data_IF_954609244798
#
_entry.id   IF_954609244798
#
_cell.length_a   1.000
_cell.length_b   1.000
_cell.length_c   1.000
_cell.angle_alpha   90.00
_cell.angle_beta   90.00
_cell.angle_gamma   90.00
#
_symmetry.space_group_name_H-M   'P 1'
#
loop_
_entity.id
_entity.type
_entity.pdbx_description
1 polymer ?
#
# COMPACT_ATOMS: atom_id res chain seq x y z
N UNK A 1 22.06 -11.78 -10.69
CA UNK A 1 22.56 -10.79 -10.46
C UNK A 1 20.52 -10.48 -9.63
N UNK A 2 19.64 -10.25 -9.05
CA UNK A 2 18.37 -10.09 -9.21
C UNK A 2 18.37 -8.52 -9.15
N UNK A 3 17.94 -7.67 -10.24
CA UNK A 3 18.25 -6.18 -10.45
C UNK A 3 16.49 -5.71 -10.06
N UNK A 4 17.00 -3.89 -9.91
CA UNK A 4 16.34 -2.67 -9.06
C UNK A 4 15.83 -2.72 -10.94
N UNK A 5 14.31 -2.58 -10.43
CA UNK A 5 13.21 -1.97 -11.40
C UNK A 5 12.94 -0.84 -11.32
N UNK A 6 12.54 0.27 -12.17
CA UNK A 6 11.97 1.43 -12.79
C UNK A 6 11.41 1.41 -13.72
N UNK A 7 10.43 2.05 -14.28
CA UNK A 7 9.38 2.34 -15.16
C UNK A 7 10.40 2.73 -16.90
N UNK A 8 9.85 2.17 -17.94
CA UNK A 8 10.36 2.43 -19.22
C UNK A 8 10.07 3.96 -19.97
N UNK A 9 9.24 4.35 -19.51
CA UNK A 9 8.37 5.47 -20.17
C UNK A 9 7.23 6.11 -18.99
N UNK A 10 7.29 7.60 -19.01
CA UNK A 10 5.93 7.96 -18.03
C UNK A 10 4.66 7.72 -18.45
N UNK A 11 4.05 7.86 -17.19
CA UNK A 11 2.67 7.71 -17.08
C UNK A 11 1.69 8.55 -16.33
N UNK A 12 0.67 8.87 -16.93
CA UNK A 12 0.10 10.19 -16.09
C UNK A 12 -1.66 9.39 -16.14
N UNK A 13 -2.08 9.91 -15.01
CA UNK A 13 -3.71 10.07 -14.24
C UNK A 13 -4.10 11.01 -13.85
N UNK A 14 -5.66 11.17 -13.72
CA UNK A 14 -5.69 12.86 -13.19
C UNK A 14 -7.43 11.62 -12.60
N UNK A 15 -7.40 12.24 -11.73
CA UNK A 15 -8.56 12.18 -10.60
C UNK A 15 -8.57 12.97 -9.52
N UNK A 16 -9.86 12.69 -8.23
CA UNK A 16 -10.20 13.21 -7.56
C UNK A 16 -9.39 12.53 -5.96
N UNK A 17 -9.05 13.48 -5.02
CA UNK A 17 -8.43 12.73 -3.45
C UNK A 17 -9.59 12.17 -3.11
N UNK A 18 -9.09 10.99 -2.17
CA UNK A 18 -10.65 10.54 -1.46
C UNK A 18 -11.41 11.73 -0.46
N UNK A 19 -10.03 12.01 0.43
CA UNK A 19 -10.75 12.89 1.70
C UNK A 19 -11.11 14.77 1.21
N UNK A 20 -10.12 14.58 0.28
CA UNK A 20 -10.04 16.09 -0.20
C UNK A 20 -11.45 16.85 -1.00
N UNK A 21 -11.68 15.90 -1.87
CA UNK A 21 -12.15 15.95 -3.29
C UNK A 21 -11.62 16.59 -4.60
N UNK A 22 -10.64 17.39 -4.02
CA UNK A 22 -9.64 17.93 -5.16
C UNK A 22 -9.45 17.28 -6.26
N UNK A 23 -9.39 18.00 -7.35
CA UNK A 23 -8.84 17.51 -8.24
C UNK A 23 -7.21 17.50 -8.70
N UNK A 24 -6.51 16.36 -8.76
CA UNK A 24 -5.25 15.78 -8.83
C UNK A 24 -4.94 15.15 -10.13
N UNK A 25 -3.49 15.59 -10.80
CA UNK A 25 -3.01 15.09 -11.69
C UNK A 25 -1.62 14.02 -11.22
N UNK A 26 -1.20 13.11 -11.28
CA UNK A 26 -0.06 12.23 -10.68
C UNK A 26 0.75 12.15 -11.99
N UNK A 27 2.01 12.09 -12.11
CA UNK A 27 2.72 11.85 -13.49
C UNK A 27 3.93 10.74 -12.79
N UNK A 28 3.49 9.65 -13.30
CA UNK A 28 4.65 8.15 -12.62
C UNK A 28 5.74 8.46 -13.33
N UNK A 29 7.09 8.96 -13.54
CA UNK A 29 8.40 8.84 -13.91
C UNK A 29 9.46 7.84 -13.70
N UNK A 30 10.20 7.48 -14.74
CA UNK A 30 11.58 6.49 -14.29
C UNK A 30 12.30 7.48 -13.19
N UNK A 31 13.08 6.80 -12.53
CA UNK A 31 13.87 7.46 -11.72
C UNK A 31 15.50 6.45 -11.33
N UNK A 32 16.38 6.94 -11.68
CA UNK A 32 17.70 6.39 -11.26
C UNK A 32 17.42 4.44 -10.28
N UNK A 33 18.69 4.39 -10.58
CA UNK A 33 18.83 3.34 -9.28
C UNK A 33 19.14 3.84 -7.86
N UNK A 34 19.09 3.35 -7.42
CA UNK A 34 19.42 3.93 -5.71
C UNK A 34 18.20 5.40 -5.65
N UNK A 35 17.13 5.49 -6.20
CA UNK A 35 16.79 6.93 -6.06
C UNK A 35 15.73 6.59 -5.11
N UNK A 36 14.74 5.27 -4.79
CA UNK A 36 13.77 4.87 -4.33
C UNK A 36 12.45 5.39 -4.98
N UNK A 37 11.07 5.51 -4.09
CA UNK A 37 10.23 6.24 -4.31
C UNK A 37 10.31 7.47 -3.85
N UNK A 38 10.27 8.89 -4.52
CA UNK A 38 9.97 10.20 -4.20
C UNK A 38 8.85 10.71 -4.99
N UNK A 39 8.09 11.22 -4.12
CA UNK A 39 6.87 12.03 -4.17
C UNK A 39 7.78 13.54 -4.27
N UNK A 40 7.01 14.67 -5.29
CA UNK A 40 7.08 15.94 -6.22
C UNK A 40 5.88 16.57 -6.17
N UNK A 41 5.70 17.13 -4.86
CA UNK A 41 4.83 17.75 -5.12
C UNK A 41 5.21 19.68 -6.11
N UNK A 42 4.57 19.53 -6.85
CA UNK A 42 5.05 20.55 -7.99
C UNK A 42 3.74 21.40 -8.77
N UNK A 43 2.97 21.53 -7.97
CA UNK A 43 1.60 22.44 -7.49
C UNK A 43 2.49 23.81 -6.57
N UNK A 44 3.26 23.44 -6.32
CA UNK A 44 4.71 24.31 -5.04
C UNK A 44 5.10 25.45 -5.65
N UNK A 45 4.92 27.03 -5.21
CA UNK A 45 5.94 27.58 -5.73
C UNK A 45 7.43 26.99 -6.23
N UNK A 46 7.72 26.25 -5.42
CA UNK A 46 9.12 25.66 -5.56
C UNK A 46 8.48 24.11 -5.20
N UNK A 47 9.12 23.41 -6.47
CA UNK A 47 8.98 21.61 -6.04
C UNK A 47 9.54 21.20 -4.98
N UNK A 48 9.11 20.42 -4.42
CA UNK A 48 9.46 19.95 -3.08
C UNK A 48 9.18 18.29 -2.73
N UNK A 49 10.16 17.26 -2.47
CA UNK A 49 10.27 16.08 -2.89
C UNK A 49 10.23 16.08 -1.37
N UNK A 50 9.72 14.64 -1.28
CA UNK A 50 8.64 13.56 0.23
C UNK A 50 9.43 12.67 -0.54
N UNK A 51 10.78 11.91 0.21
CA UNK A 51 11.11 10.71 -0.32
C UNK A 51 10.62 9.90 0.32
N UNK A 52 10.16 8.86 0.13
CA UNK A 52 9.43 7.68 0.71
C UNK A 52 10.42 7.27 2.18
N UNK A 53 10.11 7.31 3.18
CA UNK A 53 10.14 6.91 4.59
C UNK A 53 9.41 6.67 5.55
N UNK A 54 9.30 5.67 6.21
CA UNK A 54 8.53 4.93 7.59
C UNK A 54 8.20 6.34 8.54
N UNK A 55 9.98 7.17 8.89
CA UNK A 55 10.02 8.13 9.63
C UNK A 55 9.48 9.80 8.79
N UNK A 56 8.93 9.63 6.98
CA UNK A 56 8.54 10.59 7.06
C UNK A 56 6.71 10.64 7.49
N UNK A 57 6.46 9.28 7.66
CA UNK A 57 4.71 9.48 7.86
C UNK A 57 4.25 10.14 8.95
N UNK A 58 3.73 10.83 9.02
CA UNK A 58 3.36 12.17 10.06
C UNK A 58 1.82 12.08 10.42
N UNK A 59 0.98 11.32 9.79
CA UNK A 59 -0.49 11.20 9.53
C UNK A 59 -0.93 9.92 9.47
N UNK A 60 -1.37 9.17 10.49
CA UNK A 60 -2.39 7.99 10.01
C UNK A 60 -3.79 7.62 10.30
N UNK A 61 -4.67 8.74 10.53
CA UNK A 61 -6.04 9.10 10.39
C UNK A 61 -6.10 8.50 8.79
N UNK A 62 -6.99 7.74 8.81
CA UNK A 62 -7.89 7.24 7.40
C UNK A 62 -6.97 6.95 6.09
N UNK A 63 -5.61 7.33 6.49
CA UNK A 63 -4.94 7.17 5.28
C UNK A 63 -3.01 7.15 5.52
N UNK A 64 -2.07 7.00 4.98
CA UNK A 64 -1.06 7.21 5.02
C UNK A 64 -0.50 8.31 4.79
N UNK A 65 0.26 9.54 5.58
CA UNK A 65 0.77 10.54 5.02
C UNK A 65 1.89 10.89 5.17
N UNK A 66 2.50 10.89 3.78
CA UNK A 66 4.37 11.27 3.90
C UNK A 66 4.39 13.30 3.59
N UNK A 67 4.87 13.45 5.09
CA UNK A 67 5.44 14.97 5.09
C UNK A 67 7.29 14.91 4.53
N UNK A 68 7.93 16.41 3.94
CA UNK A 68 8.84 16.92 4.22
C UNK A 68 8.70 18.42 4.39
N UNK A 69 8.93 18.72 5.88
CA UNK A 69 8.96 20.33 5.96
C UNK A 69 6.73 20.05 6.15
N UNK A 70 6.32 21.23 5.21
CA UNK A 70 5.05 21.93 5.52
C UNK A 70 4.08 20.93 4.05
N UNK A 71 5.20 20.60 3.10
CA UNK A 71 4.63 19.71 1.88
C UNK A 71 4.23 18.66 2.62
N UNK A 72 2.95 17.64 2.16
CA UNK A 72 3.02 16.73 2.24
C UNK A 72 2.01 15.80 0.86
N UNK A 73 2.14 14.41 0.98
CA UNK A 73 1.04 13.63 0.20
C UNK A 73 0.49 12.74 1.48
N UNK A 74 -1.13 13.02 1.10
CA UNK A 74 -1.97 11.96 1.81
C UNK A 74 -2.32 10.66 1.16
N UNK A 75 -2.69 9.29 1.41
CA UNK A 75 -3.31 8.52 1.10
C UNK A 75 -2.50 7.43 -0.02
N UNK A 76 -1.39 7.53 0.07
CA UNK A 76 -0.03 6.98 -0.71
C UNK A 76 -0.27 5.32 -0.42
N UNK A 77 -0.88 5.38 0.69
CA UNK A 77 -0.88 3.38 0.13
C UNK A 77 -1.09 2.64 -0.71
N UNK A 78 -2.25 2.70 -1.38
CA UNK A 78 -2.80 2.14 -2.95
C UNK A 78 -1.41 2.19 -3.64
N UNK A 79 -1.13 3.44 -4.60
CA UNK A 79 0.25 3.27 -5.03
C UNK A 79 1.18 2.61 -4.83
N UNK A 80 1.40 2.90 -2.97
CA UNK A 80 2.84 1.42 -2.41
C UNK A 80 2.45 0.36 -2.56
N UNK A 81 1.37 -0.24 -2.52
CA UNK A 81 1.07 -1.04 -2.68
C UNK A 81 0.80 -1.67 -4.13
N UNK A 82 0.96 -1.04 -5.46
CA UNK A 82 0.84 -1.30 -6.72
C UNK A 82 2.55 -1.53 -6.71
N UNK A 83 3.08 -0.34 -6.51
CA UNK A 83 4.96 -0.12 -6.46
C UNK A 83 5.44 -1.90 -6.06
N UNK A 84 4.64 -2.13 -4.87
CA UNK A 84 5.40 -3.53 -3.90
C UNK A 84 4.51 -4.46 -4.67
N UNK A 85 3.63 -4.59 -5.20
CA UNK A 85 3.15 -6.20 -6.01
C UNK A 85 3.90 -6.33 -7.04
N UNK A 86 4.39 -4.69 -8.05
CA UNK A 86 4.86 -4.93 -9.08
C UNK A 86 6.83 -5.05 -9.16
N UNK A 87 7.19 -4.85 -7.96
CA UNK A 87 8.30 -4.57 -7.58
C UNK A 87 8.99 -3.29 -7.97
N UNK A 88 8.26 -1.87 -8.29
CA UNK A 88 9.38 -0.87 -8.36
C UNK A 88 10.06 -0.26 -7.25
N UNK A 89 11.19 -0.38 -7.71
CA UNK A 89 12.22 0.05 -6.81
C UNK A 89 12.38 1.27 -6.89
N UNK A 90 12.49 1.91 -7.94
CA UNK A 90 12.87 3.82 -8.48
C UNK A 90 11.91 4.27 -8.72
N UNK A 91 10.94 5.15 -8.62
CA UNK A 91 10.29 6.10 -9.21
C UNK A 91 10.17 7.37 -8.68
N UNK A 92 9.94 8.40 -9.35
CA UNK A 92 9.41 10.08 -9.22
C UNK A 92 7.56 9.75 -9.84
N UNK A 93 6.96 10.30 -8.79
CA UNK A 93 5.71 10.55 -8.72
C UNK A 93 5.83 12.11 -8.69
N UNK A 94 5.39 13.33 -9.46
CA UNK A 94 5.10 14.26 -9.45
C UNK A 94 3.50 14.26 -9.52
N UNK A 95 3.24 15.32 -8.53
CA UNK A 95 1.72 15.49 -7.81
C UNK A 95 1.29 16.92 -7.80
N UNK A 96 0.02 16.82 -8.28
CA UNK A 96 -0.41 18.42 -8.36
C UNK A 96 -1.34 19.15 -6.85
N UNK A 97 -1.56 17.99 -5.91
CA UNK A 97 -2.09 18.44 -4.99
C UNK A 97 -1.45 17.54 -3.81
N UNK A 98 -2.08 17.54 -2.18
CA UNK A 98 -2.00 17.07 -1.50
C UNK A 98 -2.15 15.71 -1.11
N UNK A 99 -2.81 14.93 -1.97
CA UNK A 99 -4.01 13.64 -1.89
C UNK A 99 -3.47 12.61 -3.31
N UNK A 100 -2.69 12.07 -3.52
CA UNK A 100 -3.21 10.81 -4.13
C UNK A 100 -4.43 10.23 -4.82
N UNK A 101 -4.79 10.60 -6.31
CA UNK A 101 -5.80 10.04 -6.27
C UNK A 101 -6.47 8.62 -6.25
N UNK A 102 -7.80 8.53 -5.66
CA UNK A 102 -8.44 7.60 -5.23
C UNK A 102 -8.49 6.40 -6.51
N UNK A 103 -8.48 7.06 -7.48
CA UNK A 103 -8.96 6.35 -8.92
C UNK A 103 -10.30 5.55 -8.97
N UNK A 104 -10.10 3.95 -8.44
CA UNK A 104 -11.61 3.62 -8.51
C UNK A 104 -11.66 2.46 -7.19
N UNK A 105 -10.50 3.34 -6.13
CA UNK A 105 -10.54 2.85 -5.03
C UNK A 105 -9.50 2.03 -4.28
N UNK A 106 -9.19 1.50 -5.47
CA UNK A 106 -8.01 -0.05 -5.54
C UNK A 106 -6.92 0.13 -5.86
N UNK A 107 -5.86 -1.11 -5.88
CA UNK A 107 -4.51 -0.71 -6.96
C UNK A 107 -4.41 -1.02 -8.07
N UNK A 108 -5.60 -1.28 -8.76
CA UNK A 108 -5.79 -1.84 -9.95
C UNK A 108 -5.38 -0.89 -11.14
N UNK A 109 -6.32 0.04 -10.84
CA UNK A 109 -5.84 1.23 -11.76
C UNK A 109 -4.33 1.44 -11.47
N UNK A 110 -3.74 1.61 -10.54
CA UNK A 110 -2.05 1.91 -10.55
C UNK A 110 -1.49 0.49 -10.79
N UNK A 111 -1.32 -0.46 -10.79
CA UNK A 111 -0.77 -1.79 -11.94
C UNK A 111 -0.99 -1.14 -13.00
N UNK A 112 -2.66 -1.20 -13.69
CA UNK A 112 -2.39 -0.71 -15.28
C UNK A 112 -1.60 0.42 -15.42
N UNK A 113 -1.51 2.07 -15.00
CA UNK A 113 -0.55 2.85 -15.30
C UNK A 113 0.83 2.40 -15.34
N UNK A 114 1.49 1.92 -14.25
CA UNK A 114 2.31 1.02 -14.54
C UNK A 114 3.26 0.18 -15.22
N UNK A 115 2.21 -1.31 -15.48
CA UNK A 115 2.73 -1.97 -16.77
C UNK A 115 2.20 -1.08 -17.82
N UNK A 116 1.41 -0.56 -18.45
CA UNK A 116 1.40 0.19 -19.28
C UNK A 116 2.77 1.34 -19.80
N UNK A 117 3.04 1.67 -18.78
CA UNK A 117 4.57 2.90 -19.00
C UNK A 117 5.56 1.61 -19.28
N UNK A 118 5.74 0.34 -18.74
CA UNK A 118 6.62 -0.71 -18.91
C UNK A 118 7.48 -0.63 -18.00
N UNK A 119 7.45 -2.00 -17.68
CA UNK A 119 8.85 -1.93 -16.67
C UNK A 119 10.73 -2.50 -16.66
N UNK A 120 11.47 -1.72 -16.41
CA UNK A 120 13.00 -1.79 -16.83
C UNK A 120 13.71 -2.55 -15.59
N UNK A 121 14.55 -3.01 -16.13
CA UNK A 121 15.82 -3.88 -14.94
C UNK A 121 16.64 -2.63 -15.16
N UNK A 122 17.48 -2.68 -14.04
CA UNK A 122 18.28 -1.49 -13.87
C UNK A 122 19.82 -2.54 -13.39
N UNK A 123 20.66 -1.39 -13.78
CA UNK A 123 22.25 -2.26 -13.51
C UNK A 123 22.38 -1.91 -12.23
N UNK A 124 21.46 -2.41 -11.34
CA UNK A 124 22.01 -2.48 -10.16
C UNK A 124 21.32 -3.11 -8.74
N UNK A 125 21.61 -3.39 -8.00
CA UNK A 125 21.58 -5.03 -6.79
C UNK A 125 20.20 -4.82 -6.15
N UNK A 126 18.78 -5.43 -6.26
CA UNK A 126 17.91 -5.23 -5.84
C UNK A 126 17.88 -5.73 -4.41
N UNK A 127 17.62 -4.56 -3.28
CA UNK A 127 17.90 -4.71 -1.98
C UNK A 127 17.18 -4.97 -1.13
N UNK A 128 16.71 -6.35 -0.08
CA UNK A 128 16.19 -6.32 0.28
C UNK A 128 16.25 -5.97 2.01
N UNK A 129 14.97 -6.13 2.85
CA UNK A 129 15.06 -6.01 4.32
C UNK A 129 14.55 -7.45 4.57
N UNK A 130 15.61 -8.46 5.37
CA UNK A 130 15.31 -9.56 5.79
C UNK A 130 15.11 -9.45 7.34
N UNK A 131 13.90 -10.11 7.55
CA UNK A 131 13.80 -10.52 9.08
C UNK A 131 14.28 -11.52 9.95
N UNK A 132 15.37 -11.35 10.73
CA UNK A 132 15.97 -12.72 11.57
C UNK A 132 15.46 -12.87 12.90
N UNK A 133 14.88 -11.97 13.62
CA UNK A 133 14.26 -12.27 14.60
C UNK A 133 12.58 -12.02 15.38
N UNK A 134 11.50 -12.16 15.32
CA UNK A 134 10.45 -11.49 15.19
C UNK A 134 10.14 -10.26 16.23
N UNK A 135 9.11 -9.48 15.25
CA UNK A 135 9.15 -7.86 15.53
C UNK A 135 7.56 -7.97 15.95
N UNK A 136 7.05 -7.42 17.16
CA UNK A 136 5.28 -7.18 17.24
C UNK A 136 5.36 -5.75 17.92
N UNK A 137 3.78 -5.02 17.67
CA UNK A 137 3.61 -4.23 18.25
C UNK A 137 1.76 -4.84 18.46
N UNK A 138 1.95 -3.96 19.74
CA UNK A 138 0.49 -4.58 20.36
C UNK A 138 -0.35 -2.59 20.63
N UNK A 139 -1.77 -3.30 20.62
CA UNK A 139 -2.26 -1.91 21.44
C UNK A 139 -3.89 -2.36 22.08
N UNK A 140 -4.19 -1.58 22.78
CA UNK A 140 -5.34 -2.11 23.57
C UNK A 140 -5.54 -3.45 24.16
N UNK A 141 -6.13 -4.04 25.16
CA UNK A 141 -6.40 -5.77 25.46
C UNK A 141 -7.99 -6.19 25.30
N UNK A 142 -8.21 -7.69 25.66
CA UNK A 142 -9.33 -7.97 25.00
C UNK A 142 -9.99 -7.70 24.53
N UNK A 143 -11.11 -7.48 24.16
CA UNK A 143 -12.11 -7.03 22.73
C UNK A 143 -11.48 -5.73 22.36
N UNK A 144 -10.72 -5.25 22.74
CA UNK A 144 -10.28 -4.15 22.10
C UNK A 144 -8.59 -4.00 21.38
N UNK A 145 -8.40 -5.12 21.60
CA UNK A 145 -6.99 -5.82 21.33
C UNK A 145 -6.59 -6.01 19.34
N UNK A 146 -5.62 -5.23 19.12
CA UNK A 146 -4.70 -5.59 17.81
C UNK A 146 -3.77 -5.08 18.01
N UNK A 147 -3.29 -6.32 17.31
CA UNK A 147 -1.61 -6.32 16.65
C UNK A 147 -1.15 -6.38 15.27
N UNK A 148 0.19 -6.18 14.81
CA UNK A 148 0.68 -6.43 13.72
C UNK A 148 2.33 -7.14 14.45
N UNK A 149 2.51 -7.63 13.22
CA UNK A 149 3.73 -8.91 13.38
C UNK A 149 4.21 -9.08 12.28
N UNK A 150 5.86 -9.13 12.41
CA UNK A 150 6.57 -9.29 11.46
C UNK A 150 7.66 -11.06 11.84
N UNK A 151 7.67 -11.79 11.09
CA UNK A 151 8.23 -13.11 11.78
C UNK A 151 9.16 -13.17 10.12
N UNK A 152 10.16 -13.55 10.42
CA UNK A 152 11.53 -14.35 9.35
C UNK A 152 10.62 -15.71 8.68
N UNK A 153 10.98 -15.55 7.17
CA UNK A 153 10.34 -15.87 6.37
C UNK A 153 11.22 -15.53 4.79
N UNK A 154 11.12 -16.55 4.38
CA UNK A 154 11.85 -16.72 3.07
C UNK A 154 11.04 -16.54 1.41
N UNK A 155 10.72 -15.37 2.12
CA UNK A 155 9.52 -14.45 1.01
C UNK A 155 8.81 -13.78 1.21
N UNK A 156 7.36 -13.46 1.37
CA UNK A 156 6.76 -12.11 1.44
C UNK A 156 5.61 -12.89 1.47
N UNK A 157 5.05 -12.68 2.65
CA UNK A 157 3.86 -13.31 2.99
C UNK A 157 3.34 -12.79 4.00
N UNK A 158 1.72 -12.35 3.80
CA UNK A 158 0.83 -11.46 4.92
C UNK A 158 -0.78 -12.75 5.15
N UNK A 159 -0.57 -12.43 5.64
CA UNK A 159 -2.07 -13.13 7.26
C UNK A 159 -2.77 -11.80 7.70
N UNK A 160 -3.77 -11.68 7.11
CA UNK A 160 -4.72 -10.56 7.83
C UNK A 160 -5.52 -10.70 8.37
N UNK A 161 -6.68 -10.87 9.12
CA UNK A 161 -7.80 -11.03 10.28
C UNK A 161 -8.39 -9.44 10.29
N UNK A 162 -9.40 -9.02 9.91
CA UNK A 162 -10.51 -7.91 10.16
C UNK A 162 -11.59 -8.75 11.76
N UNK A 163 -12.30 -8.03 12.19
CA UNK A 163 -13.18 -7.95 12.87
C UNK A 163 -14.02 -7.18 12.71
N UNK A 164 -15.16 -7.03 11.75
CA UNK A 164 -15.96 -5.96 12.03
C UNK A 164 -17.78 -7.07 12.18
N UNK A 165 -18.44 -6.40 13.20
CA UNK A 165 -19.76 -6.89 13.79
C UNK A 165 -20.36 -5.69 12.52
N UNK A 166 -20.56 -6.57 11.51
CA UNK A 166 -22.00 -5.41 10.47
C UNK A 166 -22.12 -6.92 9.41
N UNK A 167 -23.51 -7.24 9.14
CA UNK A 167 -24.04 -8.07 8.66
C UNK A 167 -23.65 -8.13 6.67
N UNK A 168 -23.29 -6.95 6.35
CA UNK A 168 -22.71 -7.33 5.28
C UNK A 168 -21.16 -8.07 5.03
N UNK A 169 -20.42 -7.61 6.23
CA UNK A 169 -19.05 -8.02 6.41
C UNK A 169 -18.82 -9.63 6.91
N UNK A 170 -19.74 -9.82 7.82
CA UNK A 170 -19.74 -11.06 8.62
C UNK A 170 -20.68 -12.13 7.06
N UNK A 171 -20.98 -12.16 6.33
CA UNK A 171 -21.38 -12.83 4.99
C UNK A 171 -19.77 -13.01 4.34
N UNK A 172 -18.70 -12.61 4.70
CA UNK A 172 -17.86 -12.95 3.68
C UNK A 172 -16.76 -13.28 4.62
N UNK A 173 -15.72 -13.59 3.97
CA UNK A 173 -14.37 -13.97 4.69
C UNK A 173 -13.79 -13.04 5.23
N UNK A 174 -13.43 -13.41 6.85
CA UNK A 174 -12.72 -12.27 7.55
C UNK A 174 -11.47 -12.52 7.80
N UNK A 175 -10.81 -13.42 7.19
CA UNK A 175 -9.59 -13.81 7.62
C UNK A 175 -8.95 -14.12 5.76
N UNK A 176 -7.92 -13.88 5.70
CA UNK A 176 -7.05 -14.03 4.40
C UNK A 176 -5.21 -14.12 4.34
N UNK A 177 -4.76 -15.29 3.42
CA UNK A 177 -3.54 -14.90 3.66
C UNK A 177 -3.02 -15.13 1.98
N UNK A 178 -2.44 -13.78 2.18
CA UNK A 178 -1.29 -13.78 0.77
C UNK A 178 0.01 -14.16 0.40
N UNK A 179 0.72 -15.40 -0.26
CA UNK A 179 1.67 -15.23 -0.04
C UNK A 179 2.15 -14.92 -1.70
N UNK A 180 3.46 -14.55 -1.49
CA UNK A 180 3.96 -13.77 -3.30
C UNK A 180 4.23 -15.06 -4.08
N UNK A 181 4.72 -16.22 -3.44
CA UNK A 181 5.05 -16.83 -4.03
C UNK A 181 4.64 -18.29 -4.94
N UNK A 182 3.08 -17.69 -4.24
CA UNK A 182 1.73 -18.95 -4.88
C UNK A 182 0.97 -17.94 -5.91
N UNK A 183 0.54 -17.05 -4.95
CA UNK A 183 -0.28 -16.02 -5.35
C UNK A 183 -0.12 -15.32 -6.68
N UNK A 184 -0.95 -14.30 -7.30
CA UNK A 184 -0.69 -13.08 -7.99
C UNK A 184 -1.09 -12.01 -7.45
N UNK A 185 -0.31 -10.86 -7.06
CA UNK A 185 -0.86 -9.87 -6.58
C UNK A 185 -2.06 -8.92 -7.13
N UNK A 186 -1.67 -8.93 -8.36
CA UNK A 186 -2.79 -8.11 -9.77
C UNK A 186 -4.15 -8.51 -9.57
N UNK A 187 -4.20 -10.05 -9.76
CA UNK A 187 -5.21 -11.14 -9.56
C UNK A 187 -6.32 -11.05 -8.07
N UNK A 188 -5.27 -11.23 -7.23
CA UNK A 188 -5.94 -11.66 -6.06
C UNK A 188 -6.35 -10.78 -5.46
N UNK A 189 -5.08 -9.50 -5.27
CA UNK A 189 -5.51 -8.64 -4.04
C UNK A 189 -5.58 -7.35 -4.63
N UNK A 190 -4.52 -6.68 -5.56
CA UNK A 190 -4.67 -5.12 -6.09
C UNK A 190 -5.89 -4.64 -6.86
N UNK A 191 -7.40 -5.58 -7.02
CA UNK A 191 -8.68 -5.08 -7.47
C UNK A 191 -9.63 -5.05 -5.49
N UNK A 192 -9.06 -5.30 -4.85
CA UNK A 192 -9.30 -5.14 -3.57
C UNK A 192 -10.03 -3.02 -3.48
N UNK A 193 -10.77 -2.99 -3.13
CA UNK A 193 -11.85 -1.64 -3.29
C UNK A 193 -11.78 -1.27 -2.10
N UNK A 194 -11.47 -0.03 -1.36
CA UNK A 194 -11.44 0.59 -0.29
C UNK A 194 -13.00 0.69 -0.05
N UNK A 195 -13.48 1.00 1.58
CA UNK A 195 -14.66 0.71 1.96
C UNK A 195 -15.58 1.70 3.29
N UNK A 196 -16.58 2.05 3.40
CA UNK A 196 -17.17 2.56 4.48
C UNK A 196 -18.64 2.45 5.12
N UNK A 197 -18.68 2.68 5.78
CA UNK A 197 -20.11 2.64 6.38
C UNK A 197 -20.80 3.97 5.80
N UNK A 198 -22.01 3.94 5.54
CA UNK A 198 -22.58 5.49 5.24
C UNK A 198 -22.67 6.24 6.48
N UNK A 199 -22.86 5.65 7.92
CA UNK A 199 -22.52 6.80 9.30
C UNK A 199 -21.53 7.34 9.60
N UNK A 200 -20.15 6.42 8.89
CA UNK A 200 -19.19 7.23 9.28
C UNK A 200 -18.37 8.26 8.18
N UNK A 201 -19.00 7.65 6.57
CA UNK A 201 -18.92 8.74 5.76
C UNK A 201 -19.54 10.07 5.97
N UNK A 202 -21.12 10.22 6.43
CA UNK A 202 -21.54 11.86 6.59
C UNK A 202 -20.55 12.33 7.92
N UNK A 203 -20.45 11.75 8.84
CA UNK A 203 -20.04 12.24 9.87
C UNK A 203 -18.24 12.98 9.11
N UNK A 204 -17.79 11.77 8.33
CA UNK A 204 -16.44 12.27 7.77
C UNK A 204 -17.09 13.51 6.82
N UNK A 205 -17.74 13.64 6.31
CA UNK A 205 -17.84 14.87 5.32
C UNK A 205 -18.53 15.86 5.93
N UNK A 206 -19.00 16.03 7.31
CA UNK A 206 -19.20 17.37 8.61
C UNK A 206 -17.70 17.68 8.65
N UNK A 207 -16.92 16.72 8.33
CA UNK A 207 -15.41 17.19 9.15
C UNK A 207 -14.82 17.64 8.21
N UNK A 208 -15.73 17.62 6.25
CA UNK A 208 -14.28 18.00 5.51
C UNK A 208 -13.75 16.90 5.01
N UNK A 209 -14.03 15.72 5.16
CA UNK A 209 -13.34 14.70 4.94
C UNK A 209 -14.20 13.55 3.81
N UNK A 210 -13.74 12.76 3.40
CA UNK A 210 -13.93 11.86 2.21
C UNK A 210 -15.28 12.77 1.33
N UNK A 211 -15.10 13.38 0.83
CA UNK A 211 -15.51 14.89 -0.09
C UNK A 211 -15.63 14.27 -1.80
N UNK A 212 -14.28 13.42 -1.85
CA UNK A 212 -14.55 12.60 -3.17
C UNK A 212 -14.73 10.99 -3.24
N UNK A 213 -15.60 10.68 -2.13
CA UNK A 213 -15.50 9.44 -1.85
C UNK A 213 -17.08 8.94 -2.55
N UNK A 214 -17.37 8.27 -3.16
CA UNK A 214 -18.92 7.79 -3.95
C UNK A 214 -18.50 6.24 -4.23
N UNK A 215 -19.78 6.00 -5.11
CA UNK A 215 -20.32 4.30 -5.35
C UNK A 215 -19.05 3.93 -6.23
N UNK A 216 -18.33 4.45 -6.77
CA UNK A 216 -17.28 4.24 -8.07
C UNK A 216 -16.06 3.90 -7.76
N UNK A 217 -15.66 4.65 -6.46
CA UNK A 217 -14.12 4.46 -5.78
C UNK A 217 -14.35 3.70 -4.13
N UNK A 218 -15.08 3.44 -3.99
CA UNK A 218 -15.30 2.58 -2.35
C UNK A 218 -16.89 1.98 -2.61
N UNK A 219 -16.75 0.62 -1.67
CA UNK A 219 -17.35 0.19 -1.36
C UNK A 219 -18.18 0.79 -0.03
N UNK A 220 -19.71 1.04 -0.23
CA UNK A 220 -20.52 1.77 0.37
C UNK A 220 -21.59 0.70 1.29
N UNK A 221 -21.45 1.16 2.39
CA UNK A 221 -22.44 0.01 3.34
C UNK A 221 -23.36 0.89 4.08
N UNK A 222 -24.75 0.99 3.66
CA UNK A 222 -25.48 0.81 5.04
C UNK A 222 -25.54 0.12 6.32
N UNK A 223 -26.83 0.04 6.87
CA UNK A 223 -26.57 -0.81 8.29
C UNK A 223 -27.02 -2.34 7.69
N UNK A 224 -27.24 -2.72 7.00
CA UNK A 224 -27.43 -3.91 6.45
C UNK A 224 -26.45 -4.62 5.07
N UNK A 225 -26.35 -4.00 4.29
CA UNK A 225 -25.89 -4.47 2.72
C UNK A 225 -24.60 -3.52 2.11
N UNK A 226 -24.37 -4.33 1.45
CA UNK A 226 -23.10 -3.59 0.66
C UNK A 226 -24.55 -2.54 -0.88
N UNK A 227 -24.13 -1.20 -0.56
CA UNK A 227 -25.43 -0.01 -1.83
C UNK A 227 -24.60 -0.52 -3.35
N UNK A 228 -23.24 -0.78 -3.48
CA UNK A 228 -22.56 -0.65 -4.72
C UNK A 228 -23.63 -1.91 -5.24
N UNK A 229 -24.18 -1.44 -6.75
CA UNK A 229 -25.12 -2.28 -7.54
C UNK A 229 -24.70 -3.04 -8.16
N UNK A 230 -22.96 -3.34 -8.54
CA UNK A 230 -22.21 -4.76 -8.71
C UNK A 230 -21.79 -5.33 -7.90
N UNK A 231 -22.40 -5.25 -6.30
CA UNK A 231 -21.74 -6.28 -5.55
C UNK A 231 -19.87 -5.83 -5.15
N UNK A 232 -19.97 -7.02 -4.14
CA UNK A 232 -18.19 -7.23 -4.30
C UNK A 232 -17.49 -7.59 -5.72
N UNK A 233 -15.91 -7.48 -5.59
CA UNK A 233 -15.14 -8.41 -6.84
C UNK A 233 -14.41 -9.27 -6.18
N UNK A 234 -14.76 -9.82 -4.88
CA UNK A 234 -14.47 -10.76 -4.10
C UNK A 234 -15.46 -11.23 -3.38
N UNK A 235 -15.14 -12.46 -2.72
CA UNK A 235 -16.03 -12.95 -1.38
C UNK A 235 -15.51 -12.17 -0.63
N UNK A 236 -14.70 -11.99 -0.43
CA UNK A 236 -13.17 -11.69 0.51
C UNK A 236 -13.00 -10.18 0.73
N UNK A 237 -13.09 -9.23 -0.29
CA UNK A 237 -12.84 -8.36 -0.39
C UNK A 237 -12.51 -6.99 0.42
N UNK A 238 -13.44 -7.35 1.72
CA UNK A 238 -12.56 -6.24 3.01
C UNK A 238 -11.46 -6.82 3.44
N UNK A 239 -11.14 -7.64 3.58
CA UNK A 239 -10.16 -8.16 4.46
C UNK A 239 -8.76 -8.13 2.96
N UNK A 240 -9.52 -8.44 1.85
CA UNK A 240 -7.82 -8.49 0.90
C UNK A 240 -7.64 -6.66 1.16
N UNK A 241 -8.34 -6.08 1.13
CA UNK A 241 -8.30 -4.92 1.09
C UNK A 241 -6.84 -4.36 2.04
N UNK A 242 -7.44 -5.21 3.30
CA UNK A 242 -6.58 -4.31 4.39
C UNK A 242 -5.15 -5.09 4.13
N UNK A 243 -5.15 -6.23 3.10
CA UNK A 243 -3.93 -7.05 2.75
C UNK A 243 -2.87 -5.75 1.74
N UNK A 244 -3.85 -5.01 0.85
CA UNK A 244 -3.75 -3.97 -0.06
C UNK A 244 -2.80 -3.17 0.51
N UNK A 245 -3.89 -2.97 1.75
CA UNK A 245 -3.16 -1.73 2.67
C UNK A 245 -2.09 -1.68 3.03
N UNK A 246 -2.08 -2.92 3.94
CA UNK A 246 -0.59 -3.33 4.63
C UNK A 246 0.86 -3.55 3.69
N UNK A 247 0.52 -4.25 2.74
CA UNK A 247 1.39 -4.20 1.32
C UNK A 247 1.67 -2.59 1.15
N UNK A 248 1.01 -1.88 0.92
CA UNK A 248 1.91 0.04 0.84
C UNK A 248 2.13 0.39 1.92
N UNK A 249 1.74 0.60 3.26
CA UNK A 249 2.11 0.49 4.32
C UNK A 249 3.26 0.40 4.71
N UNK A 250 3.44 -1.14 4.26
CA UNK A 250 4.60 -1.85 4.56
C UNK A 250 6.09 -1.30 3.51
N UNK A 251 5.59 -1.10 2.95
CA UNK A 251 6.42 -0.61 1.48
C UNK A 251 7.04 1.05 1.64
N UNK A 252 6.25 1.36 2.61
CA UNK A 252 7.19 2.74 2.44
C UNK A 252 8.35 2.65 3.70
N UNK A 253 8.96 1.49 3.74
CA UNK A 253 10.06 1.14 4.22
C UNK A 253 11.08 1.49 3.36
N UNK A 254 11.05 1.85 2.39
CA UNK A 254 11.66 2.19 1.05
C UNK A 254 12.22 0.78 0.43
N UNK A 255 12.30 -0.78 0.53
CA UNK A 255 12.72 -1.62 0.34
C UNK A 255 11.78 -3.33 0.47
N UNK A 256 11.75 -4.08 -0.27
CA UNK A 256 10.57 -5.10 0.09
C UNK A 256 11.39 -5.69 1.38
N UNK A 257 10.47 -6.08 2.03
CA UNK A 257 10.54 -7.48 2.80
C UNK A 257 10.74 -8.49 2.43
N UNK A 258 11.66 -9.62 3.51
CA UNK A 258 11.60 -10.78 3.33
C UNK A 258 10.76 -11.15 4.79
N UNK A 259 10.03 -11.37 4.52
CA UNK A 259 9.34 -11.51 5.91
C UNK A 259 7.78 -12.34 5.73
N UNK A 260 7.08 -13.02 7.00
CA UNK A 260 5.84 -13.41 7.51
C UNK A 260 5.43 -12.10 7.97
N UNK A 261 4.56 -11.40 7.46
CA UNK A 261 3.32 -10.06 8.31
C UNK A 261 1.88 -11.40 8.85
N UNK A 262 2.07 -11.39 9.92
CA UNK A 262 0.78 -11.14 10.04
C UNK A 262 -0.07 -9.99 11.16
N UNK A 263 -1.24 -9.94 11.03
CA UNK A 263 -2.24 -8.81 11.91
C UNK A 263 -3.53 -9.32 12.27
N UNK A 264 -3.94 -8.76 12.99
CA UNK A 264 -5.17 -8.82 13.70
C UNK A 264 -5.89 -6.91 13.98
N UNK A 265 -6.75 -6.97 13.31
CA UNK A 265 -7.65 -5.57 12.94
C UNK A 265 -6.54 -4.37 12.81
N UNK A 266 -5.40 -4.61 12.38
CA UNK A 266 -4.29 -3.64 12.14
C UNK A 266 -5.24 -2.74 11.22
N UNK A 267 -4.22 -1.03 10.89
CA UNK A 267 -4.45 -0.19 10.18
C UNK A 267 -3.44 0.83 10.02
N UNK A 268 -3.61 1.42 9.40
CA UNK A 268 -1.67 2.45 9.16
C UNK A 268 -1.05 2.97 10.10
N UNK A 269 -1.57 3.24 11.68
CA UNK A 269 -0.89 3.71 12.61
C UNK A 269 -0.03 2.21 13.34
N UNK A 270 -0.90 1.18 13.00
CA UNK A 270 0.34 0.36 13.46
C UNK A 270 0.77 -0.62 12.49
N UNK A 271 0.84 -0.33 11.61
CA UNK A 271 1.61 -0.92 10.40
C UNK A 271 2.98 0.05 10.16
N UNK A 272 2.81 1.36 10.60
CA UNK A 272 3.49 2.22 10.71
C UNK A 272 4.30 2.15 12.00
N UNK A 273 3.84 2.01 13.23
CA UNK A 273 4.61 1.68 14.30
C UNK A 273 5.37 0.51 14.17
N UNK A 274 4.93 -0.80 13.69
CA UNK A 274 5.19 -1.87 13.30
C UNK A 274 6.61 -1.52 12.41
N UNK A 275 6.44 -0.70 11.45
CA UNK A 275 8.12 -0.38 10.94
C UNK A 275 8.93 0.53 11.30
N UNK A 276 8.47 1.65 12.44
CA UNK A 276 9.30 2.24 13.41
C UNK A 276 10.20 1.55 13.89
N UNK A 277 9.38 0.49 14.61
CA UNK A 277 9.63 -0.54 15.99
C UNK A 277 10.88 -1.72 15.17
N UNK A 278 10.84 -2.34 13.86
CA UNK A 278 11.39 -2.32 13.22
C UNK A 278 12.91 -2.01 12.65
N UNK A 279 12.80 -0.66 12.62
CA UNK A 279 14.13 0.05 12.53
C UNK A 279 15.08 0.82 13.16
N UNK A 280 13.85 0.36 14.95
CA UNK A 280 14.90 0.73 16.04
C UNK A 280 15.27 -0.43 16.63
N UNK A 281 15.31 -1.64 16.33
CA UNK A 281 15.46 -3.23 16.41
C UNK A 281 16.66 -3.78 15.24
N UNK A 282 17.50 -3.01 15.24
CA UNK A 282 18.76 -3.31 14.44
C UNK A 282 19.47 -5.17 14.33
N UNK A 283 19.13 -5.45 15.80
CA UNK A 283 19.49 -6.57 15.79
C UNK A 283 18.30 -8.05 15.23
N UNK A 284 17.17 -7.26 14.84
CA UNK A 284 16.49 -7.97 14.38
C UNK A 284 16.61 -7.99 12.57
N UNK A 285 16.94 -7.35 11.95
CA UNK A 285 16.62 -7.73 10.31
C UNK A 285 18.05 -7.25 10.17
N UNK A 286 18.73 -7.74 8.52
CA UNK A 286 19.25 -7.42 8.04
C UNK A 286 19.37 -7.01 6.35
N UNK A 287 20.14 -6.29 5.72
CA UNK A 287 19.63 -6.11 4.34
C UNK A 287 20.11 -6.75 3.42
N UNK A 288 19.94 -7.75 2.41
CA UNK A 288 20.43 -9.10 1.50
C UNK A 288 19.87 -8.58 0.41
N UNK A 289 20.94 -9.09 -0.34
CA UNK A 289 20.76 -9.35 -2.51
C UNK A 289 21.18 -10.52 -2.38
N UNK A 290 20.75 -10.95 -3.84
CA UNK A 290 20.37 -11.89 -4.53
C UNK A 290 21.80 -12.42 -5.90
N UNK A 291 23.19 -12.37 -5.86
CA UNK A 291 23.28 -12.78 -7.26
C UNK A 291 23.08 -13.24 -8.18
N UNK A 292 22.72 -14.29 -7.56
CA UNK A 292 21.58 -14.96 -8.14
C UNK A 292 20.31 -15.22 -8.15
N UNK A 293 19.40 -15.08 -9.20
CA UNK A 293 17.86 -15.09 -8.97
C UNK A 293 17.47 -16.05 -8.71
N UNK A 294 18.22 -17.19 -8.93
CA UNK A 294 17.30 -18.48 -8.74
C UNK A 294 17.34 -19.01 -7.24
N UNK A 295 18.47 -18.28 -6.46
CA UNK A 295 18.18 -18.14 -4.87
C UNK A 295 17.70 -16.99 -4.30
N UNK A 296 16.91 -16.40 -5.14
CA UNK A 296 15.98 -15.57 -4.76
C UNK A 296 14.64 -16.08 -4.34
N UNK A 297 13.32 -15.56 -3.36
CA UNK A 297 12.56 -16.42 -3.10
C UNK A 297 11.73 -16.16 -4.37
N UNK A 298 10.44 -17.43 -4.85
CA UNK A 298 9.64 -17.20 -5.28
C UNK A 298 8.63 -15.68 -5.36
N UNK A 299 8.21 -15.40 -6.68
CA UNK A 299 7.42 -13.63 -6.57
C UNK A 299 8.45 -12.87 -6.57
N UNK A 300 9.90 -12.56 -6.15
CA UNK A 300 10.40 -11.16 -6.91
C UNK A 300 11.24 -11.95 -8.10
N UNK A 301 11.73 -12.56 -8.46
CA UNK A 301 12.82 -13.10 -9.64
C UNK A 301 12.04 -12.74 -10.98
N UNK A 302 10.33 -13.29 -11.07
CA UNK A 302 10.18 -12.69 -12.24
C UNK A 302 8.84 -11.01 -12.27
N UNK A 303 9.29 -10.12 -12.85
CA UNK A 303 8.28 -9.21 -13.07
C UNK A 303 6.81 -10.16 -13.10
N UNK A 304 5.91 -9.27 -12.17
CA UNK A 304 4.63 -9.90 -12.48
C UNK A 304 4.05 -9.60 -13.70
N UNK A 305 3.53 -11.16 -14.32
CA UNK A 305 2.70 -10.80 -15.46
C UNK A 305 1.85 -10.24 -15.48
N UNK A 306 1.75 -9.39 -16.72
CA UNK A 306 0.32 -8.54 -17.12
C UNK A 306 -0.80 -9.95 -17.59
N UNK A 307 -2.28 -9.52 -16.74
CA UNK A 307 -3.29 -10.14 -16.60
C UNK A 307 -3.55 -11.72 -17.68
#
# INVERSE_FOLDING_TARGET
>A
MLQQRTLKSLTRAVGVGLHSGQRVEITLRPAQADTGIVFRRVDLPQPVDIPMSAMAVTDTRLASTLSNGDAKVHTVEHLMSACAGLGIDNLYVDITAEEVPILDGSAASFVFLLQSAGIELQNAPRRFIRITRPIEVREGRGVGEKWARLDPYHGYKLSFEIDFDHPAVDSTGQRVEFDMSVHNYSRDIARARTFGFTKDVEMMRANGLALGGGLDNAIVMDDYKVLNAGGLRYDDEFVKHKILDAMGDLYILGKPLLAGYSAFRSGHALNNKLLRELLSRTDAWETVTFDNEKLAPKGFAQPARAW
#
